data_IF_675966167461
#
_entry.id   IF_675966167461
#
_cell.length_a   1.000
_cell.length_b   1.000
_cell.length_c   1.000
_cell.angle_alpha   90.00
_cell.angle_beta   90.00
_cell.angle_gamma   90.00
#
_symmetry.space_group_name_H-M   'P 1'
#
loop_
_entity.id
_entity.type
_entity.pdbx_description
1 polymer ?
#
# COMPACT_ATOMS: atom_id res chain seq x y z
N UNK A 1 -25.01 20.19 0.55
CA UNK A 1 -24.17 19.28 1.21
C UNK A 1 -23.30 18.88 0.58
N UNK A 2 -23.26 17.71 0.01
CA UNK A 2 -21.89 17.05 -0.62
C UNK A 2 -21.25 18.16 -1.61
N UNK A 3 -21.86 18.96 -2.67
CA UNK A 3 -21.26 19.74 -3.37
C UNK A 3 -20.71 20.68 -2.20
N UNK A 4 -20.45 21.27 -1.43
CA UNK A 4 -19.71 21.76 -0.36
C UNK A 4 -18.48 21.51 0.35
N UNK A 5 -18.79 20.11 0.73
CA UNK A 5 -17.54 18.79 1.37
C UNK A 5 -16.46 19.38 -0.18
N UNK A 6 -17.05 18.81 -1.05
CA UNK A 6 -16.02 18.61 -2.51
C UNK A 6 -15.59 20.18 -3.05
N UNK A 7 -15.83 20.93 -2.47
CA UNK A 7 -15.90 22.35 -3.19
C UNK A 7 -16.16 22.23 -5.09
N UNK A 8 -17.41 22.15 -5.24
CA UNK A 8 -18.01 22.13 -6.27
C UNK A 8 -19.44 22.85 -6.15
N UNK A 9 -19.46 23.37 -5.61
CA UNK A 9 -21.10 24.16 -5.66
C UNK A 9 -20.87 25.10 -6.94
N UNK A 10 -20.12 25.65 -7.13
CA UNK A 10 -19.74 26.46 -8.77
C UNK A 10 -20.38 26.01 -9.56
N UNK A 11 -20.13 24.41 -9.70
CA UNK A 11 -19.93 23.86 -10.46
C UNK A 11 -21.53 23.23 -10.98
N UNK A 12 -22.31 23.11 -10.32
CA UNK A 12 -23.92 22.62 -10.23
C UNK A 12 -24.56 23.24 -11.13
N UNK A 13 -24.30 23.91 -12.29
CA UNK A 13 -25.12 24.18 -13.49
C UNK A 13 -24.53 24.45 -14.79
N UNK A 14 -22.99 23.51 -14.17
CA UNK A 14 -22.48 23.20 -15.43
C UNK A 14 -22.68 22.15 -16.06
N UNK A 15 -22.77 21.47 -17.10
CA UNK A 15 -22.85 20.90 -18.12
C UNK A 15 -21.53 19.46 -18.12
N UNK A 16 -21.70 18.22 -17.80
CA UNK A 16 -20.89 17.39 -17.67
C UNK A 16 -19.46 17.48 -18.46
N UNK A 17 -19.97 17.90 -20.26
CA UNK A 17 -19.28 17.86 -20.74
C UNK A 17 -18.00 19.19 -20.57
N UNK A 18 -18.13 19.93 -20.17
CA UNK A 18 -17.58 21.03 -19.66
C UNK A 18 -16.74 21.26 -18.33
N UNK A 19 -16.32 20.02 -17.57
CA UNK A 19 -15.48 19.73 -16.55
C UNK A 19 -14.39 19.30 -17.37
N UNK A 20 -13.48 19.83 -16.34
CA UNK A 20 -11.77 19.47 -16.04
C UNK A 20 -11.90 17.88 -15.50
N UNK A 21 -11.15 16.66 -15.66
CA UNK A 21 -11.18 15.77 -15.46
C UNK A 21 -11.31 15.36 -13.95
N UNK A 22 -10.21 16.40 -13.01
CA UNK A 22 -10.27 16.24 -11.49
C UNK A 22 -11.75 16.67 -11.32
N UNK A 23 -12.57 17.99 -12.07
CA UNK A 23 -13.80 18.34 -11.26
C UNK A 23 -15.11 17.11 -12.16
N UNK A 24 -14.94 16.51 -12.59
CA UNK A 24 -15.65 15.53 -13.29
C UNK A 24 -15.60 14.25 -11.87
N UNK A 25 -14.21 14.17 -11.45
CA UNK A 25 -14.24 13.19 -10.68
C UNK A 25 -14.55 13.27 -9.34
N UNK A 26 -14.73 14.76 -9.00
CA UNK A 26 -15.32 14.72 -7.32
C UNK A 26 -16.96 15.04 -7.91
N UNK A 27 -17.84 15.52 -8.89
CA UNK A 27 -18.90 15.27 -8.87
C UNK A 27 -19.04 13.99 -8.84
N UNK A 28 -18.46 12.79 -9.42
CA UNK A 28 -18.78 11.67 -9.38
C UNK A 28 -18.91 10.92 -8.16
N UNK A 29 -17.71 11.85 -7.32
CA UNK A 29 -17.88 11.48 -5.43
C UNK A 29 -18.96 12.12 -4.63
N UNK A 30 -19.56 13.13 -5.43
CA UNK A 30 -20.57 13.68 -4.96
C UNK A 30 -21.68 13.05 -5.44
N UNK A 31 -21.86 12.61 -6.32
CA UNK A 31 -23.14 11.78 -6.12
C UNK A 31 -23.47 10.38 -5.46
N UNK A 32 -21.90 9.89 -5.40
CA UNK A 32 -21.78 8.83 -4.33
C UNK A 32 -22.00 9.11 -2.80
N UNK A 33 -21.99 10.20 -2.30
CA UNK A 33 -22.10 11.09 -1.20
C UNK A 33 -23.64 10.85 -0.78
N UNK A 34 -23.87 11.60 -1.65
CA UNK A 34 -25.55 11.72 -2.01
C UNK A 34 -26.37 10.70 -1.94
N UNK A 35 -26.13 9.45 -1.79
CA UNK A 35 -26.52 7.79 -1.59
C UNK A 35 -26.65 7.70 -0.67
N UNK A 36 -25.63 8.34 0.35
CA UNK A 36 -25.51 7.86 1.99
C UNK A 36 -25.12 6.50 1.93
N UNK A 37 -23.90 5.69 1.18
CA UNK A 37 -23.62 4.68 1.11
C UNK A 37 -22.78 3.94 2.24
N UNK A 38 -23.16 2.43 2.86
CA UNK A 38 -22.36 2.17 4.05
C UNK A 38 -21.05 1.50 3.30
N UNK A 39 -20.64 1.28 2.35
CA UNK A 39 -19.59 1.28 1.57
C UNK A 39 -19.50 2.12 0.32
N UNK A 40 -18.26 2.48 0.37
CA UNK A 40 -17.86 3.50 -1.48
C UNK A 40 -16.69 2.05 -1.62
N UNK A 41 -17.09 1.97 -3.16
CA UNK A 41 -16.22 0.70 -3.83
C UNK A 41 -15.13 2.08 -4.98
N UNK A 42 -14.50 2.58 -4.93
CA UNK A 42 -13.32 3.21 -5.62
C UNK A 42 -12.56 2.28 -6.28
N UNK A 43 -12.46 2.11 -8.01
CA UNK A 43 -11.73 1.60 -8.59
C UNK A 43 -10.92 2.24 -9.65
N UNK A 44 -9.95 2.41 -9.19
CA UNK A 44 -8.33 3.42 -9.65
C UNK A 44 -9.36 4.82 -9.99
N UNK A 45 -9.50 5.33 -8.58
CA UNK A 45 -10.80 6.84 -9.10
C UNK A 45 -8.72 8.07 -9.24
N UNK A 46 -8.02 7.82 -9.25
CA UNK A 46 -7.34 8.50 -9.74
C UNK A 46 -5.76 8.46 -11.09
N UNK A 47 -6.28 7.20 -11.65
CA UNK A 47 -5.28 6.58 -12.77
C UNK A 47 -5.31 7.51 -13.75
N UNK A 48 -6.37 8.64 -14.19
CA UNK A 48 -6.32 9.64 -15.30
C UNK A 48 -6.13 10.83 -15.00
N UNK A 49 -5.56 11.04 -13.39
CA UNK A 49 -5.25 12.65 -13.16
C UNK A 49 -3.84 12.56 -13.44
N UNK A 50 -3.25 13.93 -13.66
CA UNK A 50 -1.89 14.13 -13.73
C UNK A 50 -1.44 14.14 -12.30
N UNK A 51 -0.03 14.68 -11.67
CA UNK A 51 0.69 14.06 -10.54
C UNK A 51 -0.07 15.38 -9.59
N UNK A 52 -0.05 16.64 -9.99
CA UNK A 52 -0.62 18.01 -8.85
C UNK A 52 -2.14 17.40 -8.14
N UNK A 53 -3.00 17.01 -9.66
CA UNK A 53 -4.21 16.68 -9.33
C UNK A 53 -4.24 15.92 -8.73
N UNK A 54 -4.10 14.70 -8.56
CA UNK A 54 -3.72 13.33 -8.23
C UNK A 54 -3.52 13.28 -6.69
N UNK A 55 -2.00 14.01 -6.17
CA UNK A 55 -1.95 14.46 -4.87
C UNK A 55 -2.91 15.55 -4.20
N UNK A 56 -3.56 16.39 -4.50
CA UNK A 56 -4.76 17.06 -3.81
C UNK A 56 -5.94 16.25 -3.79
N UNK A 57 -6.44 14.99 -4.84
CA UNK A 57 -7.59 13.88 -4.74
C UNK A 57 -7.33 13.24 -3.70
N UNK A 58 -5.78 12.88 -3.28
CA UNK A 58 -5.97 12.23 -2.45
C UNK A 58 -6.19 12.60 -1.31
N UNK A 59 -5.79 13.86 -0.64
CA UNK A 59 -5.83 14.50 0.50
C UNK A 59 -7.39 14.73 0.67
N UNK A 60 -7.94 15.29 -0.62
CA UNK A 60 -9.67 15.38 -0.47
C UNK A 60 -10.69 13.61 -0.18
N UNK A 61 -9.98 13.02 -0.20
CA UNK A 61 -10.57 10.90 -0.74
C UNK A 61 -10.16 11.19 1.08
N UNK A 62 -9.41 10.98 1.52
CA UNK A 62 -8.61 10.88 2.65
C UNK A 62 -9.85 11.86 3.48
N UNK A 63 -9.38 13.02 3.70
CA UNK A 63 -10.51 14.35 4.16
C UNK A 63 -11.97 13.50 4.27
N UNK A 64 -12.48 13.13 3.31
CA UNK A 64 -13.99 12.83 3.11
C UNK A 64 -13.89 11.68 3.69
N UNK A 65 -13.27 10.38 4.23
CA UNK A 65 -13.24 9.11 4.49
C UNK A 65 -13.40 9.59 5.85
N UNK A 66 -12.46 10.54 6.38
CA UNK A 66 -12.53 10.82 8.03
C UNK A 66 -14.03 11.37 8.48
N UNK A 67 -14.20 12.13 7.39
CA UNK A 67 -15.53 13.00 7.90
C UNK A 67 -16.78 12.18 7.84
N UNK A 68 -17.08 11.31 6.99
CA UNK A 68 -17.95 10.08 6.48
C UNK A 68 -18.03 9.15 7.58
N UNK A 69 -16.91 8.55 7.75
CA UNK A 69 -16.96 7.72 9.20
C UNK A 69 -17.22 6.35 8.64
N UNK A 70 -16.98 6.29 7.27
CA UNK A 70 -17.92 5.11 6.48
C UNK A 70 -16.30 4.40 6.29
N UNK A 71 -16.98 3.26 5.39
CA UNK A 71 -16.08 2.22 4.74
C UNK A 71 -15.81 2.49 3.18
N UNK A 72 -14.25 2.25 3.16
CA UNK A 72 -14.04 2.58 1.71
C UNK A 72 -13.25 1.57 1.25
N UNK A 73 -13.68 0.82 0.25
CA UNK A 73 -12.53 -0.43 -0.32
C UNK A 73 -11.75 0.84 -1.65
N UNK A 74 -10.74 0.72 -1.69
CA UNK A 74 -10.20 1.55 -2.80
C UNK A 74 -9.20 0.68 -3.67
N UNK A 75 -9.59 0.83 -4.67
CA UNK A 75 -8.39 -0.26 -5.43
C UNK A 75 -7.46 0.64 -6.44
N UNK A 76 -6.18 0.20 -6.60
CA UNK A 76 -5.45 1.28 -6.82
C UNK A 76 -3.93 -0.11 -7.61
N UNK A 77 -3.36 0.83 -8.36
CA UNK A 77 -2.35 0.01 -8.39
C UNK A 77 -1.08 0.91 -8.70
N UNK A 78 -1.22 2.17 -8.07
CA UNK A 78 -0.10 2.73 -7.71
C UNK A 78 0.25 2.56 -5.46
N UNK A 79 1.43 2.79 -5.46
CA UNK A 79 1.91 2.13 -3.88
C UNK A 79 1.77 3.63 -2.79
N UNK A 80 2.19 4.59 -3.51
CA UNK A 80 2.05 5.49 -2.68
C UNK A 80 0.61 6.40 -2.07
N UNK A 81 -0.48 5.97 -3.42
CA UNK A 81 -1.55 5.96 -2.64
C UNK A 81 -2.16 4.96 -1.87
N UNK A 82 -2.03 4.03 -1.67
CA UNK A 82 -2.04 2.65 -0.79
C UNK A 82 -1.53 3.13 0.52
N UNK A 83 -0.16 3.51 0.49
CA UNK A 83 0.42 3.64 1.55
C UNK A 83 0.23 4.53 2.24
N UNK A 84 -0.35 5.54 1.89
CA UNK A 84 -0.55 7.14 2.75
C UNK A 84 -2.00 7.25 2.86
N UNK A 85 -3.04 6.24 2.32
CA UNK A 85 -4.48 6.50 2.35
C UNK A 85 -4.96 5.79 3.00
N UNK A 86 -5.00 4.41 3.11
CA UNK A 86 -5.23 3.28 3.92
C UNK A 86 -5.07 2.57 5.29
N UNK A 87 -5.99 2.27 6.18
CA UNK A 87 -5.79 1.33 7.19
C UNK A 87 -5.59 0.27 7.29
N UNK A 88 -5.61 -0.28 6.38
CA UNK A 88 -5.28 -1.44 5.74
C UNK A 88 -5.12 -1.94 4.73
N UNK A 89 -4.16 -2.64 3.75
CA UNK A 89 -3.75 -3.06 2.45
C UNK A 89 -3.96 -4.33 2.28
N UNK A 90 -4.52 -4.74 0.76
CA UNK A 90 -4.77 -6.05 0.79
C UNK A 90 -3.69 -6.51 -0.40
N UNK A 91 -2.84 -6.84 -0.14
CA UNK A 91 -1.39 -7.48 -1.55
C UNK A 91 -2.33 -8.42 -2.61
N UNK A 92 -2.33 -8.21 -3.33
CA UNK A 92 -2.99 -9.35 -4.61
C UNK A 92 -1.75 -10.00 -5.18
N UNK A 93 -2.01 -11.01 -5.94
CA UNK A 93 -0.96 -11.34 -7.02
C UNK A 93 -1.90 -12.57 -7.67
N UNK A 94 -2.30 -12.71 -8.83
CA UNK A 94 -2.88 -13.84 -9.66
C UNK A 94 -4.35 -14.08 -9.28
N UNK A 95 -5.24 -13.06 -8.36
CA UNK A 95 -6.20 -13.91 -7.94
C UNK A 95 -6.49 -14.33 -6.64
N UNK A 96 -4.90 -14.21 -5.75
CA UNK A 96 -4.99 -14.43 -4.60
C UNK A 96 -4.25 -13.37 -3.52
N UNK A 97 -4.77 -13.26 -2.16
CA UNK A 97 -4.20 -12.45 -1.35
C UNK A 97 -2.80 -12.81 -0.95
N UNK A 98 -1.94 -12.37 -1.34
CA UNK A 98 -0.50 -12.67 -0.41
C UNK A 98 -0.61 -11.93 0.99
N UNK A 99 -0.93 -10.82 1.46
CA UNK A 99 -0.69 -10.56 2.72
C UNK A 99 -1.84 -9.43 3.01
N UNK A 100 -2.43 -9.22 3.72
CA UNK A 100 -3.63 -8.23 4.21
C UNK A 100 -3.30 -7.78 5.97
N UNK A 101 -2.74 -6.36 5.51
CA UNK A 101 -2.18 -5.77 6.95
C UNK A 101 -1.90 -4.37 6.79
N UNK A 102 -1.65 -3.84 8.14
CA UNK A 102 -1.36 -2.19 7.76
C UNK A 102 -0.23 -1.62 7.41
N UNK A 103 -0.59 -0.85 6.66
CA UNK A 103 0.71 -0.16 5.59
C UNK A 103 2.19 -0.28 6.21
N UNK A 104 2.63 0.22 7.64
CA UNK A 104 3.77 -0.30 8.28
C UNK A 104 3.65 -1.64 8.14
N UNK A 105 2.93 -2.51 8.60
CA UNK A 105 3.39 -3.72 8.62
C UNK A 105 3.75 -4.73 7.68
N UNK A 106 3.04 -4.31 6.38
CA UNK A 106 3.82 -4.53 4.94
C UNK A 106 4.95 -4.07 4.30
N UNK A 107 5.15 -3.24 5.27
CA UNK A 107 6.63 -2.80 4.77
C UNK A 107 7.68 -3.42 6.12
N UNK A 108 7.86 -3.71 7.01
CA UNK A 108 8.37 -3.66 7.93
C UNK A 108 8.48 -5.53 7.98
N UNK A 109 7.32 -5.84 8.05
CA UNK A 109 6.95 -7.57 7.87
C UNK A 109 6.44 -8.32 7.27
N UNK A 110 7.24 -7.76 5.47
CA UNK A 110 6.31 -9.16 4.50
C UNK A 110 6.46 -10.21 4.69
N UNK A 111 5.21 -10.91 4.43
CA UNK A 111 5.54 -12.07 4.92
C UNK A 111 5.99 -13.44 3.63
N UNK A 112 6.22 -13.18 2.11
CA UNK A 112 7.27 -13.47 1.08
C UNK A 112 7.72 -12.25 0.66
N UNK A 113 8.98 -13.07 -0.63
CA UNK A 113 9.71 -12.13 -1.40
C UNK A 113 8.57 -11.01 -2.27
N UNK A 114 7.63 -11.57 -2.51
CA UNK A 114 6.77 -10.80 -3.41
C UNK A 114 6.29 -9.72 -2.55
N UNK A 115 5.49 -9.85 -1.79
CA UNK A 115 5.12 -8.72 -0.78
C UNK A 115 6.42 -7.74 -0.58
N UNK A 116 7.81 -8.46 -0.02
CA UNK A 116 8.34 -7.46 -0.10
C UNK A 116 9.30 -6.90 -1.41
N UNK A 117 9.36 -7.54 -2.29
CA UNK A 117 10.23 -6.91 -3.57
C UNK A 117 8.41 -5.65 -4.27
N UNK A 118 7.54 -5.78 -3.91
CA UNK A 118 6.73 -5.05 -4.53
C UNK A 118 6.45 -3.65 -3.76
N UNK A 119 6.44 -3.86 -2.08
CA UNK A 119 6.25 -3.20 -1.15
C UNK A 119 7.22 -1.89 -0.92
N UNK A 120 7.07 -0.66 -1.32
CA UNK A 120 8.13 -0.03 -1.34
C UNK A 120 8.68 1.08 -2.33
N UNK A 121 9.64 2.08 -2.19
CA UNK A 121 9.66 3.18 -2.70
C UNK A 121 10.88 3.94 -2.49
N UNK A 122 12.49 3.10 -2.70
CA UNK A 122 12.42 2.05 -3.04
C UNK A 122 11.98 0.64 -2.83
N UNK A 123 12.42 -0.13 -3.53
CA UNK A 123 12.00 -1.36 -3.09
C UNK A 123 13.22 -2.52 -2.46
N UNK A 124 12.80 -3.11 -2.04
CA UNK A 124 13.82 -3.83 -1.07
C UNK A 124 14.65 -4.50 -2.33
N UNK A 125 16.22 -4.96 -1.25
CA UNK A 125 16.96 -5.42 -2.79
C UNK A 125 17.29 -6.92 -2.46
N UNK A 126 17.35 -7.59 -2.83
CA UNK A 126 17.60 -9.31 -2.77
C UNK A 126 18.95 -9.28 -2.93
N UNK A 127 19.54 -10.08 -2.34
CA UNK A 127 21.00 -11.33 -2.39
C UNK A 127 20.92 -12.04 -2.39
N UNK A 128 20.93 -12.54 -3.56
CA UNK A 128 21.52 -14.36 -2.99
C UNK A 128 22.80 -14.49 -1.98
N UNK A 129 22.55 -15.55 -1.20
CA UNK A 129 23.25 -15.61 -0.54
C UNK A 129 23.51 -17.27 0.16
N UNK A 130 24.63 -17.53 0.74
CA UNK A 130 24.19 -18.90 1.50
C UNK A 130 24.27 -18.60 3.13
N UNK A 131 23.86 -19.28 4.06
CA UNK A 131 23.70 -19.62 5.21
C UNK A 131 24.76 -20.85 5.70
N UNK A 132 25.62 -20.28 6.60
CA UNK A 132 26.51 -21.17 7.17
C UNK A 132 26.57 -20.97 8.51
N UNK A 133 26.53 -22.20 9.35
CA UNK A 133 26.67 -22.19 10.96
C UNK A 133 28.21 -22.60 11.65
N UNK A 134 28.63 -21.71 12.42
CA UNK A 134 29.88 -21.64 13.32
C UNK A 134 29.79 -21.67 14.65
N UNK A 135 29.23 -22.89 15.18
CA UNK A 135 29.02 -23.37 16.36
C UNK A 135 27.50 -22.49 17.06
N UNK A 136 27.23 -21.77 17.46
CA UNK A 136 26.15 -20.76 17.79
C UNK A 136 26.03 -19.74 17.04
N UNK A 137 26.99 -19.39 16.07
CA UNK A 137 26.46 -18.37 15.42
C UNK A 137 26.40 -18.82 13.49
N UNK A 138 25.26 -17.74 13.04
CA UNK A 138 24.54 -18.04 11.74
C UNK A 138 25.44 -16.80 11.21
N UNK A 139 26.14 -17.17 9.65
CA UNK A 139 26.56 -16.64 8.57
C UNK A 139 25.97 -15.92 7.76
N UNK A 140 25.62 -15.23 7.13
CA UNK A 140 25.45 -15.00 5.54
C UNK A 140 26.80 -14.50 4.77
N UNK A 141 27.37 -15.92 4.12
CA UNK A 141 28.43 -15.23 2.77
C UNK A 141 27.42 -15.33 1.27
N UNK A 142 27.72 -13.79 0.86
CA UNK A 142 27.59 -13.64 -0.58
C UNK A 142 28.97 -13.16 -1.52
N UNK A 143 29.29 -13.82 -2.36
CA UNK A 143 30.43 -13.22 -2.81
C UNK A 143 31.93 -13.49 -2.18
N UNK A 144 32.61 -12.88 -1.89
CA UNK A 144 33.98 -12.73 -0.89
C UNK A 144 33.21 -12.14 0.77
N UNK A 145 32.19 -11.94 0.73
CA UNK A 145 31.62 -11.33 2.23
C UNK A 145 31.38 -12.67 3.38
N UNK A 146 31.66 -12.31 4.09
CA UNK A 146 30.85 -13.25 5.53
C UNK A 146 30.42 -12.79 6.59
N UNK A 147 29.25 -12.35 7.08
CA UNK A 147 28.77 -11.54 8.05
C UNK A 147 28.20 -12.63 8.56
N UNK A 148 28.55 -12.12 10.03
CA UNK A 148 27.62 -12.59 11.42
C UNK A 148 26.66 -12.04 11.12
N UNK A 149 25.16 -12.57 10.95
CA UNK A 149 23.91 -12.68 11.94
C UNK A 149 23.65 -12.09 12.88
N UNK A 150 23.58 -10.77 13.39
CA UNK A 150 22.92 -10.56 14.63
C UNK A 150 21.81 -11.26 15.77
N UNK A 151 21.55 -11.96 16.67
CA UNK A 151 20.78 -12.10 16.94
C UNK A 151 19.45 -11.36 17.21
N UNK A 152 20.20 -10.08 17.66
CA UNK A 152 19.49 -8.90 18.51
C UNK A 152 18.32 -8.05 16.88
N UNK A 153 18.82 -8.84 15.53
CA UNK A 153 18.10 -8.35 14.79
C UNK A 153 16.90 -9.10 13.80
N UNK A 154 17.34 -10.30 14.46
CA UNK A 154 16.22 -11.35 14.10
C UNK A 154 15.27 -11.54 15.19
N UNK A 155 14.05 -11.95 14.67
CA UNK A 155 12.94 -12.42 15.33
C UNK A 155 13.58 -13.88 16.12
N UNK A 156 13.16 -14.44 17.19
CA UNK A 156 13.98 -15.34 17.71
C UNK A 156 13.74 -16.56 17.20
N UNK A 157 12.45 -16.59 17.12
CA UNK A 157 11.76 -17.64 16.05
C UNK A 157 12.17 -17.87 14.72
N UNK A 158 12.51 -16.63 13.96
CA UNK A 158 12.82 -16.97 12.98
C UNK A 158 14.06 -17.39 12.83
N UNK A 159 15.70 -16.99 13.66
CA UNK A 159 17.10 -17.17 14.28
C UNK A 159 16.61 -18.65 14.74
N UNK A 160 15.53 -19.58 15.26
CA UNK A 160 15.70 -20.74 15.85
C UNK A 160 15.24 -21.74 14.33
N UNK A 161 14.70 -21.13 13.62
CA UNK A 161 14.22 -21.65 12.10
C UNK A 161 15.59 -21.86 11.32
N UNK A 162 16.21 -20.69 11.25
CA UNK A 162 17.37 -20.55 10.51
C UNK A 162 18.90 -21.51 11.32
N UNK A 163 18.96 -21.54 12.26
CA UNK A 163 19.83 -22.66 12.72
C UNK A 163 19.20 -23.50 12.57
N UNK A 164 18.15 -24.31 12.46
CA UNK A 164 18.04 -25.72 12.13
C UNK A 164 17.89 -26.10 10.72
N UNK A 165 18.63 -25.14 9.52
CA UNK A 165 18.35 -25.42 8.01
C UNK A 165 20.05 -24.99 8.15
N UNK A 166 20.65 -24.40 8.91
CA UNK A 166 22.40 -24.44 9.03
C UNK A 166 23.28 -25.65 9.43
N UNK A 167 23.32 -26.47 7.87
CA UNK A 167 24.22 -27.61 7.76
C UNK A 167 23.59 -28.21 7.03
N UNK A 168 22.61 -28.09 5.99
CA UNK A 168 22.42 -28.86 5.07
C UNK A 168 22.66 -28.60 3.82
N UNK A 169 23.46 -29.07 3.22
CA UNK A 169 23.85 -28.58 1.88
C UNK A 169 23.23 -28.53 0.71
#
# INVERSE_FOLDING_TARGET
>A
EAARILDISHLLERRSKALSGGQGQRVALGRAIVREPKVFLLDEPLSNLDAKLRAQMRTEISKLHLRLGTTFIYVTHDQTEAMTMATRIVVMKDGFIQQCDTPQNLYDRPCNLFVAGFIGSPQMNFIEAKLTRRGDDMFVNFGEFSLKLPRDKVMTENYEKLMSYGGKQ
#
